data_IF_771563384902
#
_entry.id   IF_771563384902
#
_cell.length_a   1.000
_cell.length_b   1.000
_cell.length_c   1.000
_cell.angle_alpha   90.00
_cell.angle_beta   90.00
_cell.angle_gamma   90.00
#
_symmetry.space_group_name_H-M   'P 1'
#
loop_
_entity.id
_entity.type
_entity.pdbx_description
1 polymer ?
#
# COMPACT_ATOMS: atom_id res chain seq x y z
N UNK A 1 -35.76 -3.27 46.76
CA UNK A 1 -35.88 -4.56 45.95
C UNK A 1 -34.80 -4.79 44.57
N UNK A 2 -33.17 -4.10 44.85
CA UNK A 2 -32.91 -3.60 44.28
C UNK A 2 -31.09 -4.04 44.09
N UNK A 3 -30.71 -5.06 45.17
CA UNK A 3 -29.40 -5.61 45.08
C UNK A 3 -29.25 -7.34 44.59
N UNK A 4 -30.65 -7.83 44.16
CA UNK A 4 -30.79 -9.24 43.98
C UNK A 4 -30.23 -9.58 42.69
N UNK A 5 -30.46 -8.30 42.29
CA UNK A 5 -30.48 -8.67 40.29
C UNK A 5 -29.17 -8.31 39.71
N UNK A 6 -27.45 -7.91 40.44
CA UNK A 6 -26.65 -7.95 40.13
C UNK A 6 -25.66 -8.85 40.19
N UNK A 7 -25.76 -9.77 41.27
CA UNK A 7 -25.49 -11.20 41.78
C UNK A 7 -25.61 -12.26 40.85
N UNK A 8 -26.97 -11.98 39.98
CA UNK A 8 -26.83 -13.22 38.94
C UNK A 8 -26.19 -12.74 37.57
N UNK A 9 -26.10 -11.41 37.69
CA UNK A 9 -25.28 -11.46 35.73
C UNK A 9 -23.98 -11.61 36.23
N UNK A 10 -23.24 -11.72 36.83
CA UNK A 10 -21.75 -11.81 37.25
C UNK A 10 -21.69 -13.51 37.17
N UNK A 11 -22.54 -14.13 37.57
CA UNK A 11 -22.15 -15.42 37.68
C UNK A 11 -23.11 -16.08 36.28
N UNK A 12 -23.12 -15.59 35.41
CA UNK A 12 -23.65 -15.53 33.87
C UNK A 12 -22.32 -15.69 33.02
N UNK A 13 -21.40 -14.99 33.43
CA UNK A 13 -19.94 -14.58 32.74
C UNK A 13 -19.21 -15.83 33.30
N UNK A 14 -19.41 -16.65 34.07
CA UNK A 14 -18.27 -17.64 34.30
C UNK A 14 -18.75 -19.10 33.79
N UNK A 15 -19.43 -19.01 32.51
CA UNK A 15 -19.25 -20.68 31.90
C UNK A 15 -18.06 -20.70 31.56
N UNK A 16 -17.15 -21.66 31.39
CA UNK A 16 -15.90 -22.13 30.75
C UNK A 16 -17.04 -22.98 29.86
N UNK A 17 -16.77 -22.37 28.53
CA UNK A 17 -17.04 -23.16 27.22
C UNK A 17 -16.15 -24.56 27.26
N UNK A 18 -17.34 -25.65 27.54
CA UNK A 18 -16.59 -27.08 27.43
C UNK A 18 -16.89 -27.38 25.83
N UNK A 19 -15.77 -26.97 25.53
CA UNK A 19 -15.34 -27.41 23.67
C UNK A 19 -14.14 -27.43 23.70
N UNK A 20 -13.61 -29.08 23.14
CA UNK A 20 -12.52 -28.66 22.69
C UNK A 20 -11.21 -28.99 23.43
N UNK A 21 -10.91 -30.47 23.48
CA UNK A 21 -9.41 -30.85 23.89
C UNK A 21 -8.31 -30.38 23.16
N UNK A 22 -7.37 -29.62 22.69
CA UNK A 22 -6.05 -29.29 22.43
C UNK A 22 -6.14 -28.53 20.97
N UNK A 23 -6.01 -27.56 21.31
CA UNK A 23 -5.37 -26.45 20.24
C UNK A 23 -4.87 -25.47 21.52
N UNK A 24 -3.62 -25.30 21.16
CA UNK A 24 -2.65 -24.19 22.06
C UNK A 24 -2.94 -22.90 22.13
N UNK A 25 -3.98 -22.05 21.16
CA UNK A 25 -4.20 -21.34 21.00
C UNK A 25 -5.39 -20.70 21.77
N UNK A 26 -6.51 -21.79 22.08
CA UNK A 26 -7.13 -21.43 22.78
C UNK A 26 -7.37 -21.65 24.99
N UNK A 27 -5.54 -21.41 25.34
CA UNK A 27 -4.56 -20.48 26.27
C UNK A 27 -4.12 -19.69 26.14
N UNK A 28 -4.42 -19.13 25.47
CA UNK A 28 -3.50 -17.52 25.10
C UNK A 28 -4.05 -16.51 26.03
N UNK A 29 -3.31 -15.88 27.05
CA UNK A 29 -3.48 -14.99 28.02
C UNK A 29 -4.38 -14.08 26.85
N UNK A 30 -5.53 -13.36 27.43
CA UNK A 30 -6.50 -12.73 27.01
C UNK A 30 -6.10 -11.52 26.75
N UNK A 31 -4.55 -10.87 27.33
CA UNK A 31 -4.00 -9.73 26.82
C UNK A 31 -3.25 -9.58 25.74
N UNK A 32 -3.17 -10.97 25.02
CA UNK A 32 -2.57 -11.64 23.91
C UNK A 32 -3.51 -11.40 22.51
N UNK A 33 -4.76 -11.51 22.93
CA UNK A 33 -6.06 -11.30 22.16
C UNK A 33 -5.97 -10.37 21.83
N UNK A 34 -6.38 -9.27 22.83
CA UNK A 34 -6.36 -7.52 22.95
C UNK A 34 -5.04 -7.20 22.16
N UNK A 35 -4.00 -7.52 22.57
CA UNK A 35 -2.83 -6.58 21.22
C UNK A 35 -3.13 -7.13 20.33
N UNK A 36 -3.45 -8.36 19.86
CA UNK A 36 -3.27 -8.81 18.06
C UNK A 36 -4.96 -8.50 17.49
N UNK A 37 -5.89 -7.86 18.46
CA UNK A 37 -7.04 -7.17 17.63
C UNK A 37 -6.75 -5.95 17.72
N UNK A 38 -5.78 -5.23 18.50
CA UNK A 38 -5.25 -3.68 18.14
C UNK A 38 -4.13 -3.54 17.40
N UNK A 39 -3.72 -4.32 16.57
CA UNK A 39 -2.91 -4.22 15.21
C UNK A 39 -3.55 -3.37 14.22
N UNK A 40 -2.35 -2.60 13.36
CA UNK A 40 -2.83 -1.56 12.77
C UNK A 40 -2.91 -1.91 11.21
N UNK A 41 -2.76 -3.16 11.27
CA UNK A 41 -3.00 -4.13 10.20
C UNK A 41 -4.34 -3.65 9.17
N UNK A 42 -4.19 -2.97 8.35
CA UNK A 42 -5.45 -3.06 7.42
C UNK A 42 -6.32 -1.65 8.06
N UNK A 43 -5.94 -0.45 8.79
CA UNK A 43 -6.21 0.84 8.86
C UNK A 43 -5.96 1.87 8.22
N UNK A 44 -4.37 1.46 7.54
CA UNK A 44 -3.85 2.58 6.73
C UNK A 44 -4.45 2.71 5.31
N UNK A 45 -4.71 3.89 4.90
CA UNK A 45 -5.15 3.80 3.39
C UNK A 45 -4.03 3.25 2.54
N UNK A 46 -2.70 3.14 3.08
CA UNK A 46 -1.40 2.98 2.73
C UNK A 46 -0.82 1.38 2.56
N UNK A 47 -1.85 0.18 3.12
CA UNK A 47 -1.74 -1.11 3.82
C UNK A 47 -1.78 -2.21 2.50
N UNK A 48 -2.14 -1.59 1.77
CA UNK A 48 -2.61 -2.16 0.29
C UNK A 48 -1.03 -2.22 -0.16
N UNK A 49 -0.76 -0.99 0.16
CA UNK A 49 0.87 -1.12 -1.06
C UNK A 49 1.96 -2.00 0.29
N UNK A 50 2.01 -1.42 1.19
CA UNK A 50 2.60 -2.81 1.85
C UNK A 50 2.49 -4.08 2.08
N UNK A 51 1.23 -4.38 2.12
CA UNK A 51 1.14 -5.76 2.06
C UNK A 51 1.34 -6.50 0.79
N UNK A 52 1.63 -5.47 -0.64
CA UNK A 52 1.86 -5.52 -1.58
C UNK A 52 3.74 -5.88 -1.67
N UNK A 53 3.90 -4.39 -1.44
CA UNK A 53 5.34 -5.02 -1.39
C UNK A 53 6.31 -5.82 -0.35
N UNK A 54 5.49 -6.52 0.30
CA UNK A 54 5.77 -7.70 1.59
C UNK A 54 5.71 -8.68 0.85
N UNK A 55 4.50 -9.02 -0.35
CA UNK A 55 4.34 -9.92 -1.11
C UNK A 55 5.25 -10.25 -1.87
N UNK A 56 6.24 -9.00 -2.62
CA UNK A 56 7.06 -9.08 -3.77
C UNK A 56 8.12 -9.78 -3.44
N UNK A 57 8.65 -9.91 -1.87
CA UNK A 57 9.61 -10.35 -0.81
C UNK A 57 11.34 -9.52 -1.63
N UNK A 58 11.09 -8.40 -2.24
CA UNK A 58 11.97 -8.05 -2.46
C UNK A 58 13.48 -7.86 -1.95
N UNK A 59 13.37 -7.81 -0.70
CA UNK A 59 14.06 -8.57 1.03
C UNK A 59 15.22 -9.32 0.53
N UNK A 60 13.88 -10.35 0.44
CA UNK A 60 14.59 -11.71 0.71
C UNK A 60 15.49 -12.02 -0.68
N UNK A 61 15.54 -11.01 -1.99
CA UNK A 61 15.67 -11.40 -3.53
C UNK A 61 16.63 -10.83 -3.52
N UNK A 62 16.43 -9.24 -3.27
CA UNK A 62 17.74 -8.05 -3.93
C UNK A 62 18.55 -7.44 -2.47
N UNK A 63 17.82 -7.18 -1.03
CA UNK A 63 18.37 -7.16 -0.24
C UNK A 63 20.02 -7.59 0.53
N UNK A 64 19.37 -9.38 -0.37
CA UNK A 64 20.13 -9.98 0.95
C UNK A 64 21.69 -10.17 0.78
N UNK A 65 22.56 -9.43 -0.80
CA UNK A 65 23.60 -9.45 -0.85
C UNK A 65 24.00 -8.46 -1.73
N UNK A 66 24.90 -7.91 -1.59
CA UNK A 66 25.62 -6.35 -1.90
C UNK A 66 25.45 -6.30 -3.39
N UNK A 67 26.16 -7.21 -4.23
CA UNK A 67 25.88 -6.88 -5.82
C UNK A 67 24.66 -6.77 -6.14
N UNK A 68 23.63 -8.05 -5.59
CA UNK A 68 22.05 -8.11 -6.30
C UNK A 68 21.50 -6.44 -5.86
N UNK A 69 21.70 -5.99 -4.63
CA UNK A 69 21.23 -4.60 -4.13
C UNK A 69 21.59 -4.05 -4.78
N UNK A 70 22.62 -3.71 -5.59
CA UNK A 70 23.81 -2.63 -6.29
C UNK A 70 22.87 -2.84 -7.68
N UNK A 71 22.82 -4.05 -8.04
CA UNK A 71 22.03 -3.76 -9.51
C UNK A 71 20.32 -3.50 -9.67
N UNK A 72 19.77 -4.14 -8.86
CA UNK A 72 18.49 -3.91 -8.23
C UNK A 72 18.29 -2.53 -7.96
N UNK A 73 19.22 -1.48 -7.05
CA UNK A 73 18.93 -0.14 -6.87
C UNK A 73 19.25 0.95 -8.43
N UNK A 74 20.26 0.24 -9.34
CA UNK A 74 20.63 1.21 -10.46
C UNK A 74 19.65 0.95 -11.66
N UNK A 75 18.59 -0.91 -11.81
CA UNK A 75 18.11 -0.64 -12.84
C UNK A 75 16.88 0.05 -12.50
N UNK A 76 16.24 -0.26 -11.07
CA UNK A 76 14.91 0.13 -10.75
C UNK A 76 15.17 2.27 -11.11
N UNK A 77 16.54 2.44 -10.78
CA UNK A 77 16.59 4.12 -10.36
C UNK A 77 16.76 4.41 -12.28
N UNK A 78 16.41 3.79 -12.97
CA UNK A 78 16.76 4.04 -14.32
C UNK A 78 15.64 3.90 -15.40
N UNK A 79 14.97 2.29 -14.83
CA UNK A 79 13.45 2.60 -14.94
C UNK A 79 12.44 3.27 -14.72
N UNK A 80 12.45 3.51 -13.42
CA UNK A 80 11.68 4.64 -12.12
C UNK A 80 11.78 5.90 -12.76
N UNK A 81 13.07 6.24 -13.41
CA UNK A 81 13.58 7.89 -13.45
C UNK A 81 12.57 7.80 -15.12
N UNK A 82 12.89 7.30 -16.05
CA UNK A 82 12.47 7.21 -17.24
C UNK A 82 11.18 6.84 -17.34
N UNK A 83 10.38 5.93 -16.61
CA UNK A 83 8.60 6.02 -16.61
C UNK A 83 8.04 7.09 -15.76
N UNK A 84 8.97 7.70 -14.80
CA UNK A 84 8.06 8.78 -14.31
C UNK A 84 8.67 9.99 -15.25
N UNK A 85 9.26 10.58 -15.70
CA UNK A 85 9.92 11.76 -16.64
C UNK A 85 8.78 11.80 -17.79
N UNK A 86 8.60 10.52 -18.40
CA UNK A 86 7.42 10.23 -19.43
C UNK A 86 5.71 10.33 -19.10
N UNK A 87 5.86 10.14 -17.64
CA UNK A 87 4.06 10.32 -17.12
C UNK A 87 4.22 11.54 -16.94
N UNK A 88 5.28 12.40 -16.48
CA UNK A 88 4.99 13.67 -16.17
C UNK A 88 4.93 14.47 -17.68
N UNK A 89 5.84 14.45 -18.50
CA UNK A 89 5.20 14.67 -19.93
C UNK A 89 4.27 14.57 -20.54
N UNK A 90 3.40 13.24 -20.17
CA UNK A 90 2.34 13.26 -20.72
C UNK A 90 1.39 14.30 -19.91
N UNK A 91 1.15 13.85 -18.40
CA UNK A 91 0.43 14.83 -18.10
C UNK A 91 0.61 16.07 -18.20
N UNK A 92 1.57 16.90 -18.34
CA UNK A 92 2.09 18.32 -18.55
C UNK A 92 1.27 18.06 -20.05
N UNK A 93 1.56 17.61 -21.42
CA UNK A 93 0.55 17.89 -22.09
C UNK A 93 -0.36 17.45 -22.17
N UNK A 94 -1.29 16.90 -21.52
CA UNK A 94 -2.54 16.50 -21.08
C UNK A 94 -3.10 18.13 -20.30
N UNK A 95 -2.14 18.46 -19.56
CA UNK A 95 -2.68 19.83 -19.34
C UNK A 95 -2.42 21.04 -20.44
N UNK A 96 -1.68 21.23 -20.68
CA UNK A 96 -1.37 22.11 -21.87
C UNK A 96 -1.83 22.05 -23.56
N UNK A 97 -2.74 21.46 -23.50
CA UNK A 97 -3.13 21.10 -24.98
C UNK A 97 -3.77 21.96 -25.57
N UNK A 98 -3.06 22.13 -26.65
CA UNK A 98 -3.30 23.24 -27.87
C UNK A 98 -2.32 24.62 -27.29
N UNK A 99 -1.44 24.31 -26.13
CA UNK A 99 -0.31 25.48 -25.83
C UNK A 99 0.74 25.12 -26.24
N UNK A 100 1.25 23.50 -26.44
CA UNK A 100 2.82 23.45 -26.56
C UNK A 100 2.70 23.61 -28.17
N UNK A 101 4.00 24.05 -28.71
CA UNK A 101 4.74 24.07 -29.99
C UNK A 101 4.04 22.54 -30.79
N UNK A 102 4.19 21.32 -30.41
CA UNK A 102 3.63 20.31 -30.65
C UNK A 102 2.05 19.96 -31.26
N UNK A 103 1.53 20.71 -30.94
CA UNK A 103 0.18 20.84 -31.38
C UNK A 103 -0.23 22.06 -32.56
N UNK A 104 0.73 22.99 -32.05
CA UNK A 104 0.44 24.43 -33.39
C UNK A 104 1.72 24.71 -33.57
N UNK A 105 2.29 23.32 -35.35
CA UNK A 105 2.91 23.38 -35.47
C UNK A 105 3.24 24.77 -36.09
N UNK A 106 4.76 25.34 -36.46
CA UNK A 106 4.47 27.02 -37.28
C UNK A 106 4.75 26.68 -39.08
N UNK A 107 3.62 26.86 -39.21
CA UNK A 107 3.43 26.85 -41.05
C UNK A 107 4.20 27.98 -41.39
N UNK A 108 5.44 27.52 -42.60
CA UNK A 108 5.81 28.65 -43.31
C UNK A 108 4.99 28.70 -43.86
N UNK A 109 5.25 30.43 -44.20
CA UNK A 109 3.88 31.10 -45.11
C UNK A 109 4.79 30.91 -46.36
N UNK A 110 3.91 30.70 -47.14
CA UNK A 110 4.22 30.58 -48.88
C UNK A 110 4.74 31.78 -49.43
N UNK A 111 5.93 31.52 -49.98
CA UNK A 111 6.22 32.95 -50.58
C UNK A 111 5.21 33.43 -51.46
N UNK A 112 4.97 35.16 -51.31
CA UNK A 112 3.70 35.55 -52.09
C UNK A 112 5.27 35.46 -53.22
N UNK A 113 4.22 35.03 -54.40
CA UNK A 113 4.76 34.69 -56.05
C UNK A 113 4.89 36.28 -56.21
N UNK A 114 5.92 37.11 -56.33
CA UNK A 114 6.56 38.72 -56.74
C UNK A 114 6.03 38.40 -58.29
N UNK A 115 5.06 38.45 -58.88
CA UNK A 115 4.52 39.04 -60.16
C UNK A 115 4.68 40.49 -60.69
#
# INVERSE_FOLDING_TARGET
>A
MLVRSRVLSALRQSRPKRGGFGSPKDHEPAWIERWSANRREGQDNMDWFFRLFNSTRIYEIFLKSSPRFYGFIVWTSIIGGYSWSRMWDHIWDYCNQGMLYRHNPYVYPVPDDDE
#
